data_IF_445132969921
#
_entry.id   IF_445132969921
#
_cell.length_a   1.000
_cell.length_b   1.000
_cell.length_c   1.000
_cell.angle_alpha   90.00
_cell.angle_beta   90.00
_cell.angle_gamma   90.00
#
_symmetry.space_group_name_H-M   'P 1'
#
loop_
_entity.id
_entity.type
_entity.pdbx_description
1 polymer ?
#
# COMPACT_ATOMS: atom_id res chain seq x y z
N UNK A 1 -19.34 -6.50 -1.18
CA UNK A 1 -18.08 -6.70 -0.39
C UNK A 1 -17.16 -5.69 -0.64
N UNK A 2 -16.65 -4.93 0.24
CA UNK A 2 -15.14 -4.06 0.03
C UNK A 2 -14.05 -5.19 -0.57
N UNK A 3 -13.68 -4.83 -1.76
CA UNK A 3 -13.26 -5.52 -2.31
C UNK A 3 -11.49 -5.93 -1.74
N UNK A 4 -11.22 -7.40 -1.18
CA UNK A 4 -10.05 -7.48 -0.56
C UNK A 4 -9.29 -6.59 -1.77
N UNK A 5 -7.78 -6.44 -0.73
CA UNK A 5 -6.29 -5.43 -1.28
C UNK A 5 -5.60 -6.85 -1.94
N UNK A 6 -5.04 -6.64 -3.42
CA UNK A 6 -4.39 -7.62 -4.33
C UNK A 6 -3.25 -7.18 -4.03
N UNK A 7 -1.85 -7.85 -4.85
CA UNK A 7 -1.34 -7.33 -5.27
C UNK A 7 -1.29 -6.14 -6.39
N UNK A 8 -2.47 -6.12 -7.31
CA UNK A 8 -2.78 -5.09 -8.20
C UNK A 8 -3.55 -4.25 -7.66
N UNK A 9 -3.62 -3.90 -6.28
CA UNK A 9 -4.34 -2.64 -5.89
C UNK A 9 -3.40 -1.71 -6.01
N UNK A 10 -3.95 -0.82 -6.14
CA UNK A 10 -3.24 0.92 -6.19
C UNK A 10 -2.91 0.82 -4.75
N UNK A 11 -1.51 1.71 -4.66
CA UNK A 11 -1.12 2.54 -3.25
C UNK A 11 -2.11 3.49 -3.02
N UNK A 12 -2.88 4.39 -3.65
CA UNK A 12 -3.91 5.52 -3.90
C UNK A 12 -5.39 4.47 -2.93
N UNK A 13 -5.65 3.51 -3.77
CA UNK A 13 -7.02 2.50 -2.83
C UNK A 13 -6.74 2.25 -1.51
N UNK A 14 -5.51 1.82 -1.24
CA UNK A 14 -5.07 1.85 0.65
C UNK A 14 -5.31 2.65 1.09
N UNK A 15 -4.61 3.93 0.55
CA UNK A 15 -5.30 4.94 1.43
C UNK A 15 -6.15 6.06 1.01
N UNK A 16 -6.85 5.93 0.14
CA UNK A 16 -8.50 6.19 -0.10
C UNK A 16 -9.39 4.98 0.81
N UNK A 17 -9.45 4.19 1.11
CA UNK A 17 -10.40 3.14 1.45
C UNK A 17 -10.00 3.19 2.99
N UNK A 18 -8.69 3.17 3.77
CA UNK A 18 -8.33 3.17 5.09
C UNK A 18 -8.15 4.38 5.67
N UNK A 19 -7.55 5.42 4.89
CA UNK A 19 -7.02 6.91 5.40
C UNK A 19 -5.33 6.72 5.72
N UNK A 20 -5.94 7.40 7.45
CA UNK A 20 -4.38 7.15 8.31
C UNK A 20 -4.12 5.69 8.67
N UNK A 21 -4.39 4.63 8.70
CA UNK A 21 -4.36 3.04 9.15
C UNK A 21 -3.50 2.58 8.07
N UNK A 22 -3.93 3.27 6.48
CA UNK A 22 -3.51 2.83 5.27
C UNK A 22 -1.98 2.87 4.92
N UNK A 23 -1.90 4.34 5.52
CA UNK A 23 -0.82 4.98 5.36
C UNK A 23 0.29 4.46 6.69
N UNK A 24 -0.04 4.29 8.08
CA UNK A 24 0.84 3.22 8.93
C UNK A 24 1.02 2.17 8.51
N UNK A 25 -0.03 1.07 7.26
CA UNK A 25 0.40 0.32 7.31
C UNK A 25 1.52 -0.13 6.36
N UNK A 26 1.29 0.67 4.97
CA UNK A 26 2.85 0.70 4.23
C UNK A 26 3.71 1.27 4.51
N UNK A 27 3.78 2.08 5.83
CA UNK A 27 5.10 3.06 6.13
C UNK A 27 5.93 1.94 7.07
N UNK A 28 5.02 0.67 7.88
CA UNK A 28 5.66 -0.41 8.55
C UNK A 28 6.65 -1.36 7.54
N UNK A 29 5.40 -1.45 6.41
CA UNK A 29 6.07 -2.71 5.62
C UNK A 29 7.12 -2.02 4.61
N UNK A 30 7.73 -0.71 4.72
CA UNK A 30 8.83 -0.25 4.10
C UNK A 30 8.41 0.86 3.37
N UNK A 31 7.24 1.35 2.86
CA UNK A 31 6.70 2.00 2.07
C UNK A 31 6.13 3.54 2.60
N UNK A 32 7.05 4.55 2.32
CA UNK A 32 6.84 5.86 3.23
C UNK A 32 5.91 6.39 1.86
N UNK A 33 4.89 7.17 2.18
CA UNK A 33 3.99 7.52 1.57
C UNK A 33 4.33 9.39 0.99
N UNK A 34 4.85 9.84 2.27
CA UNK A 34 5.58 11.29 2.34
C UNK A 34 4.29 12.26 3.17
N UNK A 35 4.57 12.98 3.35
CA UNK A 35 3.38 14.53 3.55
C UNK A 35 3.08 15.12 2.18
N UNK A 36 2.06 14.51 1.68
CA UNK A 36 1.59 15.00 0.31
C UNK A 36 1.96 14.23 -0.73
N UNK A 37 1.82 13.22 -0.64
CA UNK A 37 2.08 12.09 -1.89
C UNK A 37 2.59 12.03 -3.19
N UNK A 38 4.02 12.65 -2.67
CA UNK A 38 4.76 13.94 -3.72
C UNK A 38 5.15 13.80 -5.20
N UNK A 39 5.21 12.13 -5.32
CA UNK A 39 4.58 12.12 -7.05
C UNK A 39 3.35 11.45 -7.62
N UNK A 40 2.92 12.01 -8.22
CA UNK A 40 1.00 12.00 -8.82
C UNK A 40 1.65 10.17 -9.52
N UNK A 41 2.54 9.60 -10.12
CA UNK A 41 2.64 8.29 -10.49
C UNK A 41 2.97 7.46 -9.77
N UNK A 42 3.62 7.59 -8.28
CA UNK A 42 3.79 6.27 -7.44
C UNK A 42 2.63 6.16 -6.79
N UNK A 43 1.35 7.03 -7.10
CA UNK A 43 -0.22 6.67 -6.20
C UNK A 43 -0.77 5.72 -7.31
N UNK A 44 -0.51 5.23 -8.30
CA UNK A 44 -1.16 4.91 -9.89
C UNK A 44 -0.56 4.06 -9.92
N UNK A 45 0.82 3.36 -9.18
CA UNK A 45 1.71 2.14 -9.12
C UNK A 45 0.97 1.12 -8.45
N UNK A 46 1.16 -0.06 -8.99
CA UNK A 46 0.36 -1.41 -7.80
C UNK A 46 1.59 -1.18 -6.58
N UNK A 47 0.71 -2.19 -5.76
CA UNK A 47 1.74 -2.86 -4.68
C UNK A 47 2.67 -3.62 -5.00
N UNK A 48 2.69 -4.62 -6.34
CA UNK A 48 3.43 -4.91 -6.44
C UNK A 48 4.61 -4.26 -7.31
N UNK A 49 4.44 -3.59 -7.99
CA UNK A 49 5.36 -2.28 -8.36
C UNK A 49 5.95 -2.09 -7.41
N UNK A 50 5.73 -1.30 -6.43
CA UNK A 50 6.63 -1.48 -5.08
C UNK A 50 7.30 -2.08 -4.50
N UNK A 51 6.69 -3.49 -4.50
CA UNK A 51 7.95 -4.58 -3.84
C UNK A 51 8.81 -4.53 -4.96
N UNK A 52 8.29 -4.92 -6.38
CA UNK A 52 9.75 -5.27 -7.44
C UNK A 52 10.75 -3.48 -7.22
N UNK A 53 10.44 -2.76 -7.17
CA UNK A 53 10.89 -1.19 -7.07
C UNK A 53 11.66 -1.36 -5.76
N UNK A 54 11.79 -2.11 -4.95
CA UNK A 54 12.26 -2.14 -3.06
C UNK A 54 11.97 -0.99 -2.70
N UNK A 55 10.70 -0.10 -3.11
CA UNK A 55 10.47 0.37 -2.06
C UNK A 55 9.01 -0.39 -0.73
N UNK A 56 8.58 -1.30 -0.98
CA UNK A 56 7.74 -1.93 -0.36
C UNK A 56 8.70 -2.84 0.34
N UNK A 57 8.67 -3.40 1.19
CA UNK A 57 10.18 -4.46 1.70
C UNK A 57 9.16 -5.70 1.85
N UNK A 58 7.57 -5.49 2.37
CA UNK A 58 6.98 -6.77 2.63
C UNK A 58 5.48 -6.69 2.37
N UNK A 59 5.51 -7.45 0.29
CA UNK A 59 4.00 -7.31 0.37
C UNK A 59 3.21 -8.06 0.57
N UNK A 60 3.65 -9.47 1.31
CA UNK A 60 2.78 -10.34 1.56
C UNK A 60 2.31 -10.60 3.14
N UNK A 61 2.71 -9.38 3.91
CA UNK A 61 2.70 -9.08 5.55
C UNK A 61 1.83 -7.75 4.98
N UNK A 62 2.22 -6.83 4.10
CA UNK A 62 1.24 -5.94 3.94
C UNK A 62 -0.36 -6.23 3.47
N UNK A 63 -0.59 -7.69 2.77
CA UNK A 63 -1.58 -7.62 2.70
C UNK A 63 -2.32 -8.84 3.02
N UNK A 64 -1.82 -9.14 3.85
CA UNK A 64 -2.62 -10.18 4.99
C UNK A 64 -2.94 -9.21 6.38
N UNK A 65 -1.72 -8.22 6.53
CA UNK A 65 -2.52 -7.01 7.24
C UNK A 65 -3.60 -6.27 6.60
N UNK A 66 -3.71 -5.53 6.07
CA UNK A 66 -4.49 -4.85 5.06
C UNK A 66 -5.85 -5.73 4.76
N UNK A 67 -5.79 -6.97 4.47
CA UNK A 67 -6.84 -7.51 4.67
C UNK A 67 -7.73 -8.47 5.86
N UNK A 68 -6.85 -8.35 7.28
CA UNK A 68 -7.64 -8.58 8.67
C UNK A 68 -6.84 -9.94 8.64
N UNK A 69 -6.19 -10.63 7.86
CA UNK A 69 -5.61 -11.90 8.09
C UNK A 69 -4.25 -12.13 9.10
N UNK A 70 -4.46 -12.29 9.94
CA UNK A 70 -3.58 -12.24 11.23
C UNK A 70 -2.82 -13.26 11.31
#
# INVERSE_FOLDING_TARGET
MPDSFSPGSKVRDVVERLGDRGREALLRHGYDVGEGFVDVLSQYQTLETAARSERLRDLDGLLRELNGER
#
